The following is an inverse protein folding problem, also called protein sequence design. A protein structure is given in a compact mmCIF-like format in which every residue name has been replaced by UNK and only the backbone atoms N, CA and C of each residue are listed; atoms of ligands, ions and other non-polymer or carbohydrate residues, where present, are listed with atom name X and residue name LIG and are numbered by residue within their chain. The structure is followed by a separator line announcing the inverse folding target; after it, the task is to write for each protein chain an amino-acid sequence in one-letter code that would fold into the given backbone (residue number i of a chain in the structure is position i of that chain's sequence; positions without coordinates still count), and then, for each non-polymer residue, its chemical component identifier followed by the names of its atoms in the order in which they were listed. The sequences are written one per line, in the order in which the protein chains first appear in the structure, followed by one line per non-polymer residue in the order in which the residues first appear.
data_IF_905731891463
#
_entry.id   IF_905731891463
#
_cell.length_a   1.000
_cell.length_b   1.000
_cell.length_c   1.000
_cell.angle_alpha   90.00
_cell.angle_beta   90.00
_cell.angle_gamma   90.00
#
_symmetry.space_group_name_H-M   'P 1'
#
loop_
_entity.id
_entity.type
_entity.pdbx_description
1 polymer ?
#
# COMPACT_ATOMS: atom_id res chain seq x y z
N UNK A 1 2.37 6.37 44.58
CA UNK A 1 1.56 5.41 43.72
C UNK A 1 1.00 5.03 42.75
N UNK A 2 0.61 6.53 42.12
CA UNK A 2 0.97 6.65 40.34
C UNK A 2 1.65 6.26 39.66
N UNK A 3 2.65 6.40 39.71
CA UNK A 3 3.90 5.17 38.93
C UNK A 3 4.18 4.16 38.74
N UNK A 4 3.08 3.42 39.87
CA UNK A 4 3.15 2.04 39.77
C UNK A 4 2.01 0.93 38.79
N UNK A 5 0.64 2.13 39.00
CA UNK A 5 -0.21 1.77 38.21
C UNK A 5 0.03 1.59 36.56
N UNK A 6 1.05 2.68 36.12
CA UNK A 6 1.38 2.69 34.86
C UNK A 6 1.61 1.44 34.24
N UNK A 7 2.78 1.45 34.85
CA UNK A 7 3.61 0.41 34.75
C UNK A 7 2.91 -1.22 34.45
N UNK A 8 2.01 -1.20 35.47
CA UNK A 8 1.12 -2.17 35.15
C UNK A 8 0.20 -2.54 34.21
N UNK A 9 -0.02 -1.28 33.89
CA UNK A 9 -1.31 -0.81 32.80
C UNK A 9 -0.10 -1.57 31.16
N UNK A 10 0.64 -0.66 31.28
CA UNK A 10 1.53 -0.80 29.75
C UNK A 10 1.99 -2.20 29.99
N UNK A 11 2.35 -3.01 30.91
CA UNK A 11 2.80 -4.85 30.66
C UNK A 11 1.83 -5.56 29.82
N UNK A 12 0.13 -5.00 30.62
CA UNK A 12 -1.01 -5.59 30.69
C UNK A 12 -1.48 -5.19 28.85
N UNK A 13 -0.86 -4.13 28.35
CA UNK A 13 -1.21 -3.82 26.89
C UNK A 13 0.21 -4.41 26.00
N UNK A 14 0.95 -4.09 26.44
CA UNK A 14 2.44 -4.74 25.72
C UNK A 14 2.21 -6.59 25.67
N UNK A 15 1.60 -6.88 27.05
CA UNK A 15 1.11 -8.45 26.73
C UNK A 15 0.29 -8.57 25.68
N UNK A 16 -0.97 -8.27 25.86
CA UNK A 16 -2.23 -7.96 24.74
C UNK A 16 -1.50 -8.11 23.21
N UNK A 17 -0.90 -6.96 23.05
CA UNK A 17 -0.35 -6.72 21.66
C UNK A 17 0.59 -7.79 21.21
N UNK A 18 1.17 -8.54 22.28
CA UNK A 18 2.28 -10.42 22.05
C UNK A 18 1.22 -11.38 21.47
N UNK A 19 0.24 -11.37 22.10
CA UNK A 19 -0.57 -12.52 21.95
C UNK A 19 -2.04 -12.20 20.47
N UNK A 20 -1.74 -10.96 20.14
CA UNK A 20 -2.42 -10.52 19.00
C UNK A 20 -1.15 -11.21 17.68
N UNK A 21 -0.17 -10.78 17.80
CA UNK A 21 1.19 -11.73 17.20
C UNK A 21 0.88 -12.86 16.73
N UNK A 22 0.30 -13.70 17.58
CA UNK A 22 0.25 -15.69 17.79
C UNK A 22 -0.85 -15.54 16.07
N UNK A 23 -1.32 -15.28 15.50
CA UNK A 23 -2.96 -15.28 14.47
C UNK A 23 -2.42 -15.91 13.58
N UNK A 24 -2.78 -17.04 12.89
CA UNK A 24 -2.49 -17.57 11.40
C UNK A 24 -2.48 -16.95 10.61
N UNK A 25 -1.19 -16.52 9.65
CA UNK A 25 -1.15 -15.60 8.24
C UNK A 25 -1.32 -16.17 7.25
N UNK A 26 -2.32 -15.85 6.62
CA UNK A 26 -2.14 -16.35 5.14
C UNK A 26 -1.24 -15.57 4.18
N UNK A 27 -1.26 -15.74 3.54
CA UNK A 27 0.37 -15.56 2.77
C UNK A 27 -0.43 -15.16 1.37
N UNK A 28 0.04 -13.37 1.22
CA UNK A 28 -0.71 -12.63 0.23
C UNK A 28 0.64 -11.80 -0.69
N UNK A 29 0.86 -11.76 -1.82
CA UNK A 29 2.05 -11.38 -2.41
C UNK A 29 1.69 -9.68 -2.83
N UNK A 30 1.85 -9.12 -2.23
CA UNK A 30 1.72 -7.34 -2.53
C UNK A 30 2.71 -6.96 -3.31
N UNK A 31 2.97 -6.16 -4.04
CA UNK A 31 4.08 -5.62 -4.67
C UNK A 31 5.01 -4.74 -3.53
N UNK A 32 6.14 -5.65 -3.62
CA UNK A 32 7.40 -5.34 -2.55
C UNK A 32 7.93 -3.72 -2.90
N UNK A 33 8.11 -2.55 -2.24
CA UNK A 33 8.87 -1.51 -1.96
C UNK A 33 9.81 -1.55 -1.01
N UNK A 34 11.47 -2.15 -1.41
CA UNK A 34 12.23 -1.91 -0.37
C UNK A 34 12.08 -0.18 -0.05
N UNK A 35 12.00 0.44 -0.70
CA UNK A 35 12.00 2.08 -0.52
C UNK A 35 10.57 2.67 -0.09
N UNK A 36 10.27 1.84 0.43
CA UNK A 36 8.59 2.51 1.56
C UNK A 36 8.58 3.16 2.08
N UNK A 37 9.43 3.94 2.29
CA UNK A 37 9.79 5.29 3.57
C UNK A 37 9.69 6.29 2.52
N UNK A 38 9.82 6.41 1.23
CA UNK A 38 10.23 7.45 0.19
C UNK A 38 8.73 7.23 -0.23
N UNK A 39 7.62 6.53 -0.27
CA UNK A 39 6.37 6.35 -1.00
C UNK A 39 5.57 6.09 0.37
N UNK A 40 5.23 6.61 1.18
CA UNK A 40 4.26 6.00 2.23
C UNK A 40 2.93 6.24 1.79
N UNK A 41 2.50 7.23 0.54
CA UNK A 41 1.02 6.87 0.35
C UNK A 41 0.67 5.58 -0.55
N UNK A 42 1.79 4.82 -0.85
CA UNK A 42 1.37 3.75 -1.50
C UNK A 42 0.58 2.89 -0.47
N UNK A 43 1.68 2.85 0.65
CA UNK A 43 1.15 1.78 1.56
C UNK A 43 -0.37 2.48 2.47
N UNK A 44 0.13 3.53 3.22
CA UNK A 44 -1.47 3.84 3.99
C UNK A 44 -1.90 5.10 3.37
N UNK A 45 -3.55 5.04 3.31
CA UNK A 45 -4.13 5.98 2.55
C UNK A 45 -4.03 7.29 3.31
N UNK A 46 -4.02 7.04 4.83
CA UNK A 46 -3.41 8.22 5.36
C UNK A 46 -2.56 8.87 5.70
N UNK A 47 -1.80 8.67 4.79
CA UNK A 47 0.03 9.60 4.51
C UNK A 47 -0.61 10.89 3.59
N UNK A 48 -1.64 11.05 2.94
CA UNK A 48 -2.10 11.57 1.68
C UNK A 48 -2.16 12.95 2.92
N UNK A 49 -0.92 13.78 1.98
CA UNK A 49 -1.12 15.47 2.34
C UNK A 49 -0.49 15.54 3.68
N UNK A 50 0.42 14.38 4.53
CA UNK A 50 1.65 14.52 5.42
C UNK A 50 2.23 16.08 5.15
N UNK A 51 2.94 15.76 3.73
CA UNK A 51 4.01 17.23 4.19
C UNK A 51 2.94 18.32 3.74
N UNK A 52 1.81 18.82 4.05
CA UNK A 52 1.15 19.89 3.58
C UNK A 52 1.13 20.53 2.31
N UNK A 53 2.36 20.49 1.73
CA UNK A 53 2.51 21.06 0.06
C UNK A 53 2.21 19.77 -0.78
N UNK A 54 1.97 20.08 -1.91
CA UNK A 54 1.65 19.37 -2.93
C UNK A 54 3.04 18.97 -2.80
N UNK A 55 3.05 17.72 -3.10
CA UNK A 55 4.63 16.24 -3.53
C UNK A 55 4.53 16.03 -4.41
N UNK A 56 5.10 15.61 -5.05
CA UNK A 56 4.49 15.02 -6.44
C UNK A 56 6.33 13.91 -6.31
N UNK A 57 5.83 12.69 -6.75
CA UNK A 57 7.33 11.60 -6.59
C UNK A 57 6.64 11.09 -8.01
N UNK A 58 8.41 10.35 -8.36
CA UNK A 58 8.20 9.10 -9.25
C UNK A 58 9.64 8.45 -9.12
N UNK A 59 9.69 7.00 -8.69
CA UNK A 59 10.07 5.58 -8.28
C UNK A 59 10.13 4.91 -9.63
N UNK A 60 11.57 4.57 -10.33
CA UNK A 60 11.55 3.57 -11.10
C UNK A 60 12.83 2.22 -10.45
N UNK A 61 12.56 1.43 -10.41
CA UNK A 61 13.24 0.64 -10.22
C UNK A 61 13.63 -0.74 -11.20
N UNK A 62 14.43 -1.40 -11.50
CA UNK A 62 15.13 -2.03 -12.07
C UNK A 62 15.71 -3.24 -11.57
N UNK A 63 15.47 -4.40 -11.47
CA UNK A 63 16.14 -5.63 -10.59
C UNK A 63 16.82 -6.48 -11.38
N UNK A 64 17.75 -7.29 -11.06
CA UNK A 64 18.65 -8.31 -11.82
C UNK A 64 18.39 -8.03 -13.24
N UNK A 65 19.46 -6.91 -13.80
CA UNK A 65 19.44 -7.02 -15.30
C UNK A 65 20.06 -7.71 -15.73
N UNK A 66 19.79 -7.89 -17.34
CA UNK A 66 20.60 -9.07 -17.67
C UNK A 66 19.77 -10.23 -17.69
N UNK A 67 18.89 -10.88 -16.98
CA UNK A 67 18.09 -11.63 -17.11
C UNK A 67 16.40 -11.39 -17.74
N UNK A 68 16.46 -12.52 -18.37
CA UNK A 68 15.13 -12.41 -19.18
C UNK A 68 14.09 -12.71 -18.02
N UNK A 69 12.90 -11.63 -18.04
CA UNK A 69 11.95 -11.75 -16.96
C UNK A 69 12.19 -10.75 -15.67
N UNK A 70 13.08 -9.96 -15.79
CA UNK A 70 13.91 -9.37 -14.49
C UNK A 70 12.70 -7.90 -14.25
N UNK A 71 12.37 -8.44 -13.17
CA UNK A 71 11.57 -7.17 -11.78
C UNK A 71 11.75 -6.00 -12.75
N UNK A 72 11.07 -5.09 -13.07
CA UNK A 72 10.83 -3.63 -13.45
C UNK A 72 9.75 -3.21 -12.60
N UNK A 73 9.66 -2.38 -11.88
CA UNK A 73 8.31 -1.57 -11.05
C UNK A 73 8.82 0.09 -11.79
N UNK A 74 7.36 0.50 -11.95
CA UNK A 74 7.59 1.83 -11.65
C UNK A 74 6.20 2.79 -11.15
N UNK A 75 6.53 3.61 -10.40
CA UNK A 75 5.26 4.42 -9.79
C UNK A 75 5.54 5.75 -9.47
N UNK A 76 4.24 6.54 -9.53
CA UNK A 76 4.07 7.96 -9.74
C UNK A 76 3.20 8.22 -8.42
N UNK A 77 3.39 9.24 -7.96
CA UNK A 77 2.24 9.69 -6.55
C UNK A 77 2.62 11.45 -6.61
N UNK A 78 1.10 11.59 -6.66
CA UNK A 78 0.92 13.12 -6.06
C UNK A 78 0.19 13.34 -5.30
N UNK A 79 0.47 13.66 -4.16
CA UNK A 79 -0.88 13.87 -2.82
C UNK A 79 -0.42 15.65 -1.96
N UNK A 80 -1.05 15.98 -1.31
CA UNK A 80 -1.09 17.35 -1.17
C UNK A 80 -2.49 17.76 0.20
N UNK A 81 -2.78 19.34 0.49
CA UNK A 81 -3.75 19.26 1.13
C UNK A 81 -4.25 20.06 0.97
N UNK A 82 -5.32 20.40 1.39
CA UNK A 82 -6.54 21.17 0.39
C UNK A 82 -6.88 22.41 2.16
N UNK A 83 -7.78 23.34 2.05
CA UNK A 83 -7.80 24.39 2.64
C UNK A 83 -8.06 23.98 4.78
N UNK A 84 -7.31 24.11 5.05
CA UNK A 84 -7.18 24.42 6.37
C UNK A 84 -6.26 22.89 6.72
N UNK A 85 -5.25 22.43 6.10
CA UNK A 85 -4.65 21.20 6.22
C UNK A 85 -4.98 19.77 6.89
N UNK A 86 -6.22 20.11 7.46
CA UNK A 86 -7.09 19.10 7.82
C UNK A 86 -7.46 17.75 6.63
N UNK A 87 -7.48 17.95 5.65
CA UNK A 87 -7.72 17.38 4.11
C UNK A 87 -6.80 17.28 3.58
N UNK A 88 -6.10 15.58 3.61
CA UNK A 88 -5.06 15.24 2.01
C UNK A 88 -5.93 14.80 1.27
N UNK A 89 -5.49 14.91 -0.10
CA UNK A 89 -6.47 14.18 -0.89
C UNK A 89 -4.47 13.47 -1.99
N UNK A 90 -4.78 11.84 -2.51
CA UNK A 90 -3.41 11.52 -2.95
C UNK A 90 -3.83 10.67 -4.28
N UNK A 91 -3.27 11.13 -5.04
CA UNK A 91 -3.41 10.01 -6.24
C UNK A 91 -1.51 8.72 -6.37
N UNK A 92 -2.09 7.92 -6.41
CA UNK A 92 -0.67 6.83 -6.62
C UNK A 92 -1.23 5.94 -8.41
N UNK A 93 -0.02 5.77 -8.90
CA UNK A 93 -0.52 4.54 -10.12
C UNK A 93 0.39 3.77 -10.24
N UNK A 94 0.68 2.61 -9.98
CA UNK A 94 1.95 1.48 -10.12
C UNK A 94 1.63 0.76 -10.95
N UNK A 95 2.93 0.60 -12.14
CA UNK A 95 3.07 -0.31 -12.81
C UNK A 95 4.75 -1.26 -12.55
N UNK A 96 3.69 -2.26 -12.22
CA UNK A 96 5.21 -3.46 -11.81
C UNK A 96 4.52 -4.46 -13.20
N UNK A 97 6.11 -5.01 -13.39
CA UNK A 97 6.25 -6.61 -13.85
C UNK A 97 7.02 -7.28 -13.65
N UNK A 98 7.22 -8.50 -13.91
CA UNK A 98 7.85 -9.66 -13.32
C UNK A 98 7.72 -10.61 -13.93
N UNK A 99 8.68 -10.79 -14.83
CA UNK A 99 8.35 -11.93 -15.83
C UNK A 99 7.16 -11.94 -16.56
N UNK A 100 6.41 -12.78 -16.94
CA UNK A 100 5.53 -12.87 -17.78
C UNK A 100 3.83 -12.11 -17.10
N UNK A 101 4.19 -11.74 -15.92
CA UNK A 101 3.29 -11.24 -14.95
C UNK A 101 3.41 -9.71 -14.97
N UNK A 102 1.90 -8.90 -15.39
CA UNK A 102 2.14 -7.39 -15.23
C UNK A 102 0.65 -6.81 -14.04
N UNK A 103 1.50 -5.91 -13.46
CA UNK A 103 0.60 -5.96 -12.21
C UNK A 103 0.50 -4.03 -12.20
N UNK A 104 -0.63 -3.48 -12.84
CA UNK A 104 -0.74 -2.13 -12.96
C UNK A 104 -2.02 -2.02 -12.06
N UNK A 105 -1.65 -0.81 -11.10
CA UNK A 105 -2.92 -0.37 -9.92
C UNK A 105 -2.81 1.56 -10.38
N UNK A 106 -4.12 1.57 -9.92
CA UNK A 106 -4.37 3.14 -9.91
C UNK A 106 -5.07 2.99 -8.91
N UNK A 107 -5.04 4.55 -7.20
CA UNK A 107 -5.58 4.87 -6.19
C UNK A 107 -5.48 5.85 -5.83
N UNK A 108 -6.93 6.50 -5.54
CA UNK A 108 -6.99 7.55 -4.73
C UNK A 108 -7.48 7.55 -3.55
N UNK A 109 -6.63 8.26 -2.85
CA UNK A 109 -6.99 8.35 -1.33
C UNK A 109 -7.45 9.66 -0.73
N UNK A 110 -8.08 9.72 0.38
CA UNK A 110 -8.91 10.52 1.08
C UNK A 110 -8.17 10.34 2.49
N UNK A 111 -7.02 11.59 2.96
CA UNK A 111 -6.98 11.62 4.58
C UNK A 111 -7.90 12.95 5.22
N UNK A 112 -8.25 12.41 6.54
CA UNK A 112 -8.86 13.52 7.42
C UNK A 112 -8.09 13.32 7.97
N UNK A 113 -7.00 14.90 8.64
CA UNK A 113 -5.70 14.59 9.51
C UNK A 113 -6.52 16.04 10.66
N UNK A 114 -6.60 15.33 11.81
CA UNK A 114 -6.88 16.34 13.36
C UNK A 114 -5.58 16.32 14.19
N UNK A 115 -5.67 17.91 14.12
CA UNK A 115 -4.68 18.35 15.12
C UNK A 115 -4.85 17.85 16.68
N UNK A 116 -4.06 17.20 17.00
CA UNK A 116 -4.10 16.84 18.43
C UNK A 116 -3.67 17.93 19.39
N UNK A 117 -2.79 18.49 18.98
CA UNK A 117 -2.25 20.01 19.51
C UNK A 117 -2.30 21.43 19.43
N UNK A 118 -2.45 22.46 19.99
CA UNK A 118 -2.98 23.82 19.25
C UNK A 118 -1.73 24.68 18.15
N UNK A 119 -0.59 23.77 18.27
CA UNK A 119 0.45 23.87 17.19
C UNK A 119 0.56 23.51 16.18
N UNK A 120 -0.60 22.26 16.14
CA UNK A 120 -0.64 21.80 15.15
C UNK A 120 0.53 20.48 14.33
N UNK A 121 1.50 20.53 14.88
CA UNK A 121 2.64 19.38 14.55
C UNK A 121 2.20 18.32 15.17
N UNK A 122 1.59 18.00 15.77
CA UNK A 122 0.88 16.28 16.50
C UNK A 122 -0.95 16.22 15.72
N UNK A 123 -0.63 15.04 14.42
CA UNK A 123 -1.73 14.86 13.31
C UNK A 123 -1.78 13.21 13.81
N UNK A 124 -3.42 13.22 13.67
CA UNK A 124 -3.72 11.80 13.95
C UNK A 124 -4.97 12.06 12.45
N UNK A 125 -4.39 11.23 11.37
CA UNK A 125 -4.82 10.98 9.89
C UNK A 125 -5.46 9.63 10.09
N UNK A 126 -6.99 10.00 9.58
CA UNK A 126 -7.76 8.60 8.79
C UNK A 126 -7.79 8.59 7.72
N UNK A 127 -7.63 7.90 7.23
CA UNK A 127 -7.35 7.36 5.70
C UNK A 127 -8.49 6.67 4.86
N UNK A 128 -9.11 6.95 3.86
CA UNK A 128 -9.62 6.17 2.48
C UNK A 128 -9.27 6.12 1.18
N UNK A 129 -9.04 4.90 0.86
CA UNK A 129 -8.42 4.63 -0.58
C UNK A 129 -9.53 3.83 -1.34
N UNK A 130 -9.54 4.27 -2.27
CA UNK A 130 -10.23 3.52 -3.59
C UNK A 130 -9.60 3.16 -5.01
N UNK A 131 -9.35 2.37 -5.90
CA UNK A 131 -8.97 2.64 -7.01
C UNK A 131 -9.37 1.07 -7.67
N UNK A 132 -8.47 0.85 -8.54
CA UNK A 132 -8.63 -0.32 -9.84
C UNK A 132 -7.62 -1.04 -9.58
N UNK A 133 -7.01 -2.59 -9.34
CA UNK A 133 -6.08 -2.89 -9.64
C UNK A 133 -6.05 -3.91 -11.13
N UNK A 134 -5.11 -4.02 -12.18
CA UNK A 134 -5.27 -4.87 -13.68
C UNK A 134 -4.30 -5.92 -12.90
N UNK A 135 -4.58 -7.11 -13.28
CA UNK A 135 -3.56 -8.28 -12.82
C UNK A 135 -3.39 -9.07 -14.06
N UNK A 136 -2.38 -9.12 -15.03
CA UNK A 136 -2.09 -9.86 -16.04
C UNK A 136 -1.13 -10.91 -16.28
N UNK A 137 -1.53 -11.48 -16.97
CA UNK A 137 -0.47 -12.45 -17.34
C UNK A 137 -0.01 -13.08 -18.83
N UNK A 138 0.92 -12.23 -19.53
CA UNK A 138 1.21 -12.44 -20.89
C UNK A 138 1.62 -13.95 -21.34
N UNK A 139 1.23 -14.74 -21.48
CA UNK A 139 1.37 -16.13 -22.01
C UNK A 139 2.63 -16.34 -23.04
N UNK A 140 2.45 -15.17 -24.11
CA UNK A 140 3.55 -15.09 -24.78
C UNK A 140 5.01 -15.16 -24.38
N UNK A 141 5.28 -14.63 -23.26
CA UNK A 141 6.38 -14.55 -22.27
C UNK A 141 6.74 -16.10 -21.78
N UNK A 142 5.88 -16.89 -21.92
CA UNK A 142 5.91 -17.95 -21.46
C UNK A 142 6.51 -18.96 -22.04
N UNK A 143 7.51 -19.43 -21.37
CA UNK A 143 8.31 -21.12 -22.00
C UNK A 143 7.45 -22.18 -21.75
N UNK A 144 6.29 -22.96 -22.78
CA UNK A 144 5.49 -24.27 -22.62
C UNK A 144 6.80 -25.13 -22.72
N UNK A 145 6.86 -25.82 -21.34
CA UNK A 145 7.73 -27.22 -21.50
C UNK A 145 7.21 -28.63 -22.68
N UNK A 146 5.65 -28.33 -22.82
CA UNK A 146 5.10 -29.34 -24.08
C UNK A 146 4.32 -28.02 -24.93
N UNK A 147 4.82 -28.14 -25.88
CA UNK A 147 4.00 -27.27 -26.72
C UNK A 147 2.50 -28.21 -27.07
N UNK A 148 1.97 -26.82 -27.27
CA UNK A 148 0.13 -27.58 -27.17
C UNK A 148 -0.73 -26.69 -26.15
N UNK A 149 0.19 -26.73 -25.05
CA UNK A 149 -0.72 -26.75 -23.70
C UNK A 149 -1.85 -25.59 -23.64
N UNK A 150 -2.92 -26.52 -23.67
CA UNK A 150 -4.37 -25.66 -23.88
C UNK A 150 -4.18 -24.46 -22.60
N UNK A 151 -3.71 -24.51 -21.70
CA UNK A 151 -3.82 -23.52 -20.70
C UNK A 151 -2.96 -22.59 -20.31
N UNK A 152 -2.19 -22.40 -21.39
CA UNK A 152 -1.21 -20.92 -21.54
C UNK A 152 -2.01 -20.72 -22.48
N UNK A 153 -2.34 -18.98 -21.96
CA UNK A 153 -3.19 -18.30 -22.78
C UNK A 153 -2.18 -17.84 -24.06
N UNK A 154 -2.60 -17.44 -24.96
CA UNK A 154 -1.99 -17.40 -26.71
C UNK A 154 -1.66 -15.78 -26.48
N UNK A 155 -1.50 -15.00 -25.46
CA UNK A 155 -1.69 -13.30 -25.27
C UNK A 155 -1.93 -12.93 -24.13
N UNK A 156 -1.82 -12.04 -23.82
CA UNK A 156 -2.31 -10.52 -22.96
C UNK A 156 -4.10 -11.73 -22.28
N UNK A 157 -3.87 -12.03 -21.07
CA UNK A 157 -5.13 -11.94 -20.39
C UNK A 157 -4.81 -10.64 -18.92
N UNK A 158 -6.00 -10.11 -18.95
CA UNK A 158 -5.90 -9.43 -17.27
C UNK A 158 -7.43 -9.30 -16.92
N UNK A 159 -7.37 -9.41 -15.65
CA UNK A 159 -8.58 -8.96 -15.21
C UNK A 159 -8.67 -7.52 -14.52
N UNK A 160 -9.40 -6.96 -14.21
CA UNK A 160 -9.98 -5.79 -13.79
C UNK A 160 -10.59 -5.92 -11.77
N UNK A 161 -9.67 -5.76 -10.99
CA UNK A 161 -10.07 -5.73 -9.61
C UNK A 161 -10.59 -4.16 -8.66
N UNK A 162 -11.52 -3.94 -8.67
CA UNK A 162 -11.97 -3.22 -7.78
C UNK A 162 -11.62 -3.31 -6.82
N UNK A 163 -11.02 -2.09 -5.97
CA UNK A 163 -10.24 -2.60 -4.56
C UNK A 163 -10.11 -0.90 -3.80
N UNK A 164 -10.36 -1.31 -2.06
CA UNK A 164 -9.96 -0.38 -1.60
C UNK A 164 -9.46 -0.28 -0.29
N UNK A 165 -9.05 0.79 0.33
CA UNK A 165 -7.83 0.98 1.46
C UNK A 165 -8.36 1.21 2.58
N UNK A 166 -7.70 1.32 3.93
CA UNK A 166 -8.30 1.80 5.01
C UNK A 166 -6.89 2.25 5.95
N UNK A 167 -6.51 3.34 6.52
CA UNK A 167 -5.57 3.35 7.09
C UNK A 167 -5.75 4.41 8.28
N UNK A 168 -4.83 4.24 9.07
CA UNK A 168 -4.73 5.37 10.37
C UNK A 168 -3.08 5.95 10.26
N UNK A 169 -2.88 6.66 10.49
CA UNK A 169 -1.42 7.49 10.75
C UNK A 169 -1.10 8.41 11.55
N UNK A 170 -0.41 8.08 12.51
CA UNK A 170 -0.08 9.26 13.51
C UNK A 170 1.27 9.78 13.29
N UNK A 171 1.60 11.25 13.28
CA UNK A 171 3.00 11.94 12.96
C UNK A 171 3.07 13.01 14.06
N UNK A 172 4.50 13.12 14.12
CA UNK A 172 4.46 14.05 15.17
C UNK A 172 6.16 14.44 14.14
N UNK A 173 6.83 15.69 15.02
CA UNK A 173 7.86 16.32 14.36
C UNK A 173 9.37 15.47 14.80
N UNK A 174 9.25 13.92 15.25
CA UNK A 174 10.30 13.30 15.77
C UNK A 174 9.94 11.70 15.60
N UNK A 175 8.74 11.48 15.28
CA UNK A 175 7.94 10.00 15.27
C UNK A 175 6.46 10.03 14.49
N UNK A 176 6.64 9.12 14.09
CA UNK A 176 5.64 8.41 13.06
C UNK A 176 5.30 6.89 13.48
N UNK A 177 3.80 6.96 13.38
CA UNK A 177 3.59 5.15 13.53
C UNK A 177 2.03 5.31 12.46
N UNK A 178 1.94 4.00 11.61
CA UNK A 178 0.41 3.92 11.22
C UNK A 178 0.42 2.64 10.99
N UNK A 179 -1.01 2.11 10.59
CA UNK A 179 -1.65 1.13 10.33
C UNK A 179 -2.18 1.25 9.28
N UNK A 180 -2.59 0.68 8.13
CA UNK A 180 -3.46 0.11 7.12
C UNK A 180 -3.75 -1.09 6.92
N UNK A 181 -4.83 -1.00 5.96
CA UNK A 181 -5.41 -2.25 6.00
C UNK A 181 -5.46 -2.05 3.87
N UNK A 182 -4.96 -3.01 3.01
CA UNK A 182 -4.97 -2.83 1.53
C UNK A 182 -5.83 -3.98 1.07
N UNK A 183 -6.34 -3.95 -0.23
CA UNK A 183 -6.59 -5.21 -0.68
C UNK A 183 -8.27 -5.33 -0.22
N UNK A 184 -8.71 -4.64 0.22
CA UNK A 184 -9.72 -5.14 1.12
C UNK A 184 -10.77 -5.72 0.34
N UNK A 185 -11.57 -5.12 -1.30
CA UNK A 185 -12.30 -5.67 -2.20
C UNK A 185 -11.84 -6.62 -3.47
N UNK A 186 -10.39 -6.61 -3.23
CA UNK A 186 -9.98 -7.50 -4.97
C UNK A 186 -10.08 -8.79 -4.19
N UNK A 187 -9.94 -9.44 -3.14
CA UNK A 187 -9.53 -10.57 -2.73
C UNK A 187 -10.87 -11.53 -2.84
N UNK A 188 -12.24 -10.30 -3.06
CA UNK A 188 -13.82 -11.15 -3.14
C UNK A 188 -14.02 -10.97 -4.54
N UNK A 189 -13.89 -10.22 -5.54
CA UNK A 189 -13.61 -10.24 -6.84
C UNK A 189 -12.36 -11.32 -7.42
N UNK A 190 -11.58 -11.42 -6.88
CA UNK A 190 -10.78 -12.35 -7.31
C UNK A 190 -10.91 -14.26 -7.22
N UNK A 191 -11.58 -14.52 -6.51
CA UNK A 191 -12.26 -15.85 -6.05
C UNK A 191 -13.55 -15.97 -6.36
N UNK A 192 -13.66 -15.27 -7.04
CA UNK A 192 -15.67 -15.49 -7.58
C UNK A 192 -15.55 -15.60 -8.90
N UNK A 193 -14.14 -15.87 -9.94
CA UNK A 193 -14.06 -15.61 -11.49
C UNK A 193 -13.16 -17.07 -11.25
#
# INVERSE_FOLDING_TARGET
MWRITHLKLLKIVAAGLLILLGLSADAQQDTQFTQFIFNGLSINPAYAGYKEDLFVQATYRSQWQGLTGAPKSFSVSADGTLTNKNVGLGLVVTNDQIGAQRYLSAFANYAYRLPLNYDGNQRLAFGIGVGLAQIGIDGSELRAIQGGDAIIPTGLQSQRLPDARFGIYYSDDIFFAGLSATNMLAKYFANNN
#
